data_IF_369390752887
#
_entry.id   IF_369390752887
#
_cell.length_a   1.000
_cell.length_b   1.000
_cell.length_c   1.000
_cell.angle_alpha   90.00
_cell.angle_beta   90.00
_cell.angle_gamma   90.00
#
_symmetry.space_group_name_H-M   'P 1'
#
loop_
_entity.id
_entity.type
_entity.pdbx_description
1 polymer ?
#
# COMPACT_ATOMS: atom_id res chain seq x y z
N UNK A 1 4.42 -50.42 29.76
CA UNK A 1 5.32 -49.56 29.08
C UNK A 1 4.69 -48.10 29.41
N UNK A 2 5.58 -47.14 29.86
CA UNK A 2 5.17 -45.78 30.23
C UNK A 2 4.77 -44.89 29.21
N UNK A 3 3.37 -44.40 28.27
CA UNK A 3 3.49 -44.02 27.16
C UNK A 3 3.35 -42.30 27.98
N UNK A 4 5.12 -41.48 27.39
CA UNK A 4 4.93 -40.39 27.88
C UNK A 4 4.35 -39.49 26.68
N UNK A 5 3.01 -38.83 26.87
CA UNK A 5 1.87 -38.29 26.11
C UNK A 5 2.75 -36.56 26.09
N UNK A 6 3.81 -36.50 24.94
CA UNK A 6 3.89 -35.05 24.25
C UNK A 6 2.58 -34.02 24.09
N UNK A 7 2.69 -33.35 24.77
CA UNK A 7 1.50 -32.07 24.66
C UNK A 7 2.32 -31.11 23.69
N UNK A 8 1.76 -31.09 22.57
CA UNK A 8 1.93 -30.07 21.74
C UNK A 8 1.91 -28.85 22.14
N UNK A 9 2.93 -27.87 22.55
CA UNK A 9 2.53 -26.87 22.98
C UNK A 9 1.92 -25.75 21.84
N UNK A 10 0.50 -25.40 21.43
CA UNK A 10 0.41 -24.71 20.54
C UNK A 10 0.63 -23.22 20.89
N UNK A 11 1.68 -22.29 20.08
CA UNK A 11 2.30 -21.46 20.60
C UNK A 11 0.87 -20.99 19.80
N UNK A 12 -0.09 -20.06 20.33
CA UNK A 12 -1.09 -19.14 19.86
C UNK A 12 -0.17 -17.82 19.72
N UNK A 13 -0.09 -18.28 18.56
CA UNK A 13 0.89 -16.51 18.15
C UNK A 13 -0.55 -15.66 18.37
N UNK A 14 -0.48 -14.45 18.83
CA UNK A 14 -1.63 -13.32 18.76
C UNK A 14 -1.08 -12.47 18.12
N UNK A 15 -1.80 -13.00 16.65
CA UNK A 15 -1.57 -12.23 15.65
C UNK A 15 -2.40 -11.06 16.19
N UNK A 16 -1.46 -9.94 16.55
CA UNK A 16 -1.92 -8.44 16.79
C UNK A 16 -3.15 -8.11 15.72
N UNK A 17 -4.08 -7.34 15.51
CA UNK A 17 -3.90 -7.06 13.87
C UNK A 17 -3.51 -6.00 13.58
N UNK A 18 -3.00 -6.52 12.60
CA UNK A 18 -2.18 -5.33 11.63
C UNK A 18 -2.49 -4.03 11.73
N UNK A 19 -1.79 -2.92 11.85
CA UNK A 19 -2.23 -1.56 12.22
C UNK A 19 -2.11 -0.65 10.87
N UNK A 20 -3.07 0.43 10.92
CA UNK A 20 -2.71 0.96 9.40
C UNK A 20 -2.91 2.63 10.09
N UNK A 21 -2.07 3.37 9.51
CA UNK A 21 -1.81 4.68 9.97
C UNK A 21 -1.30 5.42 8.33
N UNK A 22 -2.09 6.51 8.36
CA UNK A 22 -1.97 7.61 7.35
C UNK A 22 -3.19 7.21 5.87
N UNK A 23 -4.09 6.37 6.27
CA UNK A 23 -5.17 5.73 5.39
C UNK A 23 -6.30 6.78 5.32
N UNK A 24 -6.35 7.33 4.08
CA UNK A 24 -8.10 8.54 4.64
C UNK A 24 -8.66 8.00 3.19
N UNK A 25 -10.01 7.90 3.23
CA UNK A 25 -11.20 8.14 2.46
C UNK A 25 -10.25 9.20 1.48
N UNK A 26 -10.37 8.96 0.44
CA UNK A 26 -9.98 10.12 -0.71
C UNK A 26 -9.53 9.72 -1.67
N UNK A 27 -10.59 10.65 -3.33
CA UNK A 27 -10.49 10.37 -4.33
C UNK A 27 -9.77 10.97 -5.47
N UNK A 28 -9.36 9.93 -6.05
CA UNK A 28 -8.36 10.54 -6.93
C UNK A 28 -8.65 10.15 -8.67
N UNK A 29 -8.12 11.16 -9.49
CA UNK A 29 -8.52 10.92 -10.98
C UNK A 29 -7.91 9.62 -11.37
N UNK A 30 -8.91 9.11 -11.94
CA UNK A 30 -8.85 7.87 -12.90
C UNK A 30 -8.22 8.10 -14.69
N UNK A 31 -7.76 6.93 -14.91
CA UNK A 31 -7.19 7.76 -16.77
C UNK A 31 -8.29 8.29 -17.54
N UNK A 32 -9.75 7.83 -17.16
CA UNK A 32 -11.07 8.80 -18.17
C UNK A 32 -11.28 10.12 -17.22
N UNK A 33 -10.21 10.61 -16.48
CA UNK A 33 -10.66 11.98 -16.07
C UNK A 33 -11.90 12.01 -14.77
N UNK A 34 -12.02 10.96 -14.62
CA UNK A 34 -13.46 10.73 -13.45
C UNK A 34 -12.92 10.77 -12.26
N UNK A 35 -13.14 11.17 -10.94
CA UNK A 35 -12.74 11.03 -9.85
C UNK A 35 -13.38 9.55 -9.31
N UNK A 36 -12.95 8.53 -8.51
CA UNK A 36 -13.12 7.79 -7.78
C UNK A 36 -12.72 7.45 -6.49
N UNK A 37 -13.73 7.84 -5.54
CA UNK A 37 -13.53 7.75 -3.81
C UNK A 37 -13.01 6.29 -3.69
N UNK A 38 -12.07 6.03 -2.83
CA UNK A 38 -12.08 4.49 -2.40
C UNK A 38 -11.64 5.02 -0.62
N UNK A 39 -12.94 4.29 0.29
CA UNK A 39 -12.95 4.27 1.48
C UNK A 39 -11.30 3.83 2.18
N UNK A 40 -10.87 4.51 3.50
CA UNK A 40 -9.78 3.85 4.14
C UNK A 40 -10.34 2.29 4.20
N UNK A 41 -10.84 1.80 4.54
CA UNK A 41 -11.18 0.49 4.62
C UNK A 41 -10.88 -0.40 3.30
N UNK A 42 -10.76 0.39 1.96
CA UNK A 42 -11.06 -0.72 1.29
C UNK A 42 -9.61 -0.58 1.19
N UNK A 43 -8.84 0.37 0.99
CA UNK A 43 -7.67 0.66 0.62
C UNK A 43 -6.81 -0.49 1.88
N UNK A 44 -7.13 -0.64 3.13
CA UNK A 44 -6.66 -1.16 4.13
C UNK A 44 -6.76 -2.95 3.58
N UNK A 45 -7.77 -3.27 3.08
CA UNK A 45 -7.73 -4.61 2.68
C UNK A 45 -7.01 -4.74 1.13
N UNK A 46 -6.84 -4.10 0.25
CA UNK A 46 -6.33 -4.25 -0.95
C UNK A 46 -4.52 -4.48 -0.54
N UNK A 47 -4.06 -3.39 0.43
CA UNK A 47 -2.59 -3.08 0.79
C UNK A 47 -2.33 -4.72 1.17
N UNK A 48 -3.23 -4.81 2.13
CA UNK A 48 -2.92 -6.67 2.82
C UNK A 48 -2.98 -7.74 2.00
N UNK A 49 -3.94 -7.79 1.10
CA UNK A 49 -4.03 -8.98 0.31
C UNK A 49 -2.90 -8.29 -1.39
N UNK A 50 -2.66 -7.43 -1.71
CA UNK A 50 -1.28 -7.37 -2.29
C UNK A 50 0.18 -7.33 -2.39
N UNK A 51 0.23 -7.12 -0.54
CA UNK A 51 1.59 -6.91 0.25
C UNK A 51 2.93 -7.77 -0.29
N UNK A 52 2.33 -9.25 0.01
CA UNK A 52 3.20 -10.39 -0.61
C UNK A 52 3.69 -10.50 -1.61
N UNK A 53 2.68 -9.89 -2.98
CA UNK A 53 3.19 -10.07 -4.25
C UNK A 53 3.59 -8.38 -5.32
N UNK A 54 3.52 -8.05 -4.18
CA UNK A 54 3.89 -6.55 -4.53
C UNK A 54 5.18 -6.05 -4.66
N UNK A 55 6.14 -5.75 -5.42
CA UNK A 55 7.69 -5.44 -5.58
C UNK A 55 7.94 -4.50 -4.71
N UNK A 56 9.30 -4.42 -3.95
CA UNK A 56 9.50 -3.75 -2.96
C UNK A 56 10.55 -2.46 -3.81
N UNK A 57 10.13 -1.54 -3.58
CA UNK A 57 11.03 -0.27 -4.10
C UNK A 57 11.87 -0.22 -2.87
N UNK A 58 13.13 0.52 -2.89
CA UNK A 58 14.45 1.21 -1.61
C UNK A 58 13.89 2.70 -1.97
N UNK A 59 14.81 2.70 -1.18
CA UNK A 59 15.42 4.84 -0.73
C UNK A 59 13.48 5.22 -0.22
N UNK A 60 13.37 4.98 0.44
CA UNK A 60 12.03 5.79 1.15
C UNK A 60 12.19 6.85 1.29
N UNK A 61 13.71 7.01 2.19
CA UNK A 61 14.00 8.83 2.35
C UNK A 61 13.84 9.43 1.47
N UNK A 62 14.03 9.06 0.52
CA UNK A 62 14.35 10.05 -1.45
C UNK A 62 13.47 9.96 -2.11
N UNK A 63 12.95 8.53 -2.23
CA UNK A 63 12.05 8.53 -3.09
C UNK A 63 10.42 9.68 -3.31
N UNK A 64 10.51 10.35 -1.96
CA UNK A 64 9.41 11.00 -2.36
C UNK A 64 10.26 13.04 -2.35
N UNK A 65 9.57 13.51 -3.26
CA UNK A 65 9.40 15.20 -2.82
C UNK A 65 7.88 15.80 -2.47
N UNK A 66 8.48 16.29 -0.83
CA UNK A 66 9.40 16.56 -0.73
C UNK A 66 10.26 15.43 0.31
N UNK A 67 11.02 15.89 0.68
CA UNK A 67 12.09 14.56 1.37
C UNK A 67 10.73 14.33 2.89
N UNK A 68 10.93 13.25 3.41
CA UNK A 68 10.77 12.86 5.07
C UNK A 68 9.24 13.06 4.64
N UNK A 69 8.54 13.48 3.38
CA UNK A 69 7.08 12.85 3.49
C UNK A 69 6.68 11.35 3.86
N UNK A 70 7.11 10.64 3.61
CA UNK A 70 6.98 9.08 4.10
C UNK A 70 7.78 8.88 5.46
N UNK A 71 8.01 8.42 6.18
CA UNK A 71 8.77 7.79 7.32
C UNK A 71 9.26 6.27 6.90
N UNK A 72 10.57 6.36 7.02
CA UNK A 72 11.56 5.29 6.85
C UNK A 72 11.22 4.10 7.38
N UNK A 73 11.39 3.23 7.10
CA UNK A 73 11.43 1.59 8.16
C UNK A 73 13.32 1.59 7.94
N UNK A 74 13.61 0.60 8.41
CA UNK A 74 14.58 -0.16 8.96
C UNK A 74 15.69 -0.50 7.82
N UNK A 75 14.68 -0.75 7.00
CA UNK A 75 15.10 -1.72 5.39
C UNK A 75 15.39 0.00 4.31
N UNK A 76 14.89 1.17 4.42
CA UNK A 76 14.52 2.01 3.88
C UNK A 76 13.75 1.52 2.64
N UNK A 77 12.60 1.24 2.73
CA UNK A 77 11.89 0.42 1.37
C UNK A 77 10.38 0.91 1.69
N UNK A 78 9.86 0.65 0.29
CA UNK A 78 8.24 0.96 0.58
C UNK A 78 7.81 0.11 -0.45
N UNK A 79 6.49 0.05 -1.02
CA UNK A 79 5.70 -0.35 -1.83
C UNK A 79 4.62 0.63 -2.64
N UNK A 80 4.43 0.29 -3.99
CA UNK A 80 3.35 1.31 -4.79
C UNK A 80 2.46 -0.12 -4.92
N UNK A 81 1.70 0.05 -4.13
CA UNK A 81 -0.07 -0.96 -4.49
C UNK A 81 -1.11 -0.55 -4.95
N UNK A 82 -1.08 -0.96 -6.20
CA UNK A 82 -1.86 -0.58 -7.04
C UNK A 82 -3.41 -0.81 -6.63
N UNK A 83 -4.10 0.63 -6.97
CA UNK A 83 -5.35 0.71 -6.59
C UNK A 83 -6.04 0.47 -8.24
N UNK A 84 -6.74 -0.97 -7.96
CA UNK A 84 -7.59 -1.27 -9.15
C UNK A 84 -9.20 -0.31 -9.48
N UNK A 85 -9.21 0.28 -8.53
CA UNK A 85 -10.84 1.23 -8.66
C UNK A 85 -9.63 2.86 -9.65
N UNK A 86 -8.54 3.14 -9.37
CA UNK A 86 -8.29 4.54 -10.11
C UNK A 86 -7.27 3.93 -11.33
N UNK A 87 -7.33 2.56 -11.74
CA UNK A 87 -6.10 1.72 -12.85
C UNK A 87 -7.59 0.72 -13.19
N UNK A 88 -8.73 1.40 -14.11
CA UNK A 88 -9.84 0.95 -14.56
C UNK A 88 -9.40 0.26 -16.39
N UNK A 89 -8.63 1.13 -16.98
CA UNK A 89 -8.12 0.45 -18.63
C UNK A 89 -7.03 0.72 -18.77
N UNK A 90 -6.19 -0.22 -19.25
CA UNK A 90 -4.85 -0.42 -19.64
C UNK A 90 -5.01 1.54 -20.79
N UNK A 91 -3.85 1.81 -19.96
CA UNK A 91 -2.75 3.18 -20.96
C UNK A 91 -2.18 2.86 -21.57
N UNK A 92 -2.00 3.69 -22.84
CA UNK A 92 -0.57 3.77 -23.84
C UNK A 92 0.77 3.82 -22.67
N UNK A 93 0.39 4.24 -21.52
CA UNK A 93 1.62 4.40 -20.92
C UNK A 93 1.81 3.70 -20.07
N UNK A 94 0.96 2.24 -20.14
CA UNK A 94 0.61 0.84 -19.35
C UNK A 94 -0.06 1.46 -17.85
N UNK A 95 -0.67 0.02 -17.32
CA UNK A 95 -1.36 0.11 -16.07
C UNK A 95 -0.53 0.49 -15.11
N UNK A 96 0.72 0.57 -14.57
CA UNK A 96 1.27 1.62 -13.84
C UNK A 96 1.87 2.95 -14.21
N UNK A 97 1.12 3.40 -15.08
CA UNK A 97 0.85 5.10 -14.64
C UNK A 97 0.29 5.54 -13.08
N UNK A 98 0.71 5.18 -12.28
CA UNK A 98 0.15 5.90 -11.32
C UNK A 98 -1.13 5.04 -10.90
N UNK A 99 -2.19 5.47 -10.13
CA UNK A 99 -3.27 4.77 -9.52
C UNK A 99 -3.11 3.77 -8.48
N UNK A 100 -2.16 4.52 -7.31
CA UNK A 100 -1.19 3.67 -6.48
C UNK A 100 -1.40 4.34 -5.34
N UNK A 101 -1.25 3.49 -3.92
CA UNK A 101 -0.30 4.29 -3.13
C UNK A 101 0.99 3.63 -2.30
N UNK A 102 1.64 4.77 -2.02
CA UNK A 102 3.07 4.24 -2.02
C UNK A 102 2.89 3.93 0.22
N UNK A 103 2.98 2.70 -0.02
CA UNK A 103 3.07 2.31 1.75
C UNK A 103 4.29 1.71 1.87
N UNK A 104 4.96 1.83 3.64
CA UNK A 104 5.74 1.65 4.48
C UNK A 104 5.56 0.51 5.62
N UNK A 105 6.08 -0.04 5.39
CA UNK A 105 5.62 -1.28 6.49
C UNK A 105 6.89 -1.57 7.47
N UNK A 106 6.49 -1.17 8.77
CA UNK A 106 6.77 -1.18 9.84
C UNK A 106 6.76 -2.71 11.04
N UNK A 107 8.04 -3.67 10.34
CA UNK A 107 8.01 -5.10 11.07
C UNK A 107 7.79 -5.00 13.06
N UNK A 108 8.42 -4.07 12.85
CA UNK A 108 8.53 -3.86 14.71
C UNK A 108 7.23 -3.46 15.54
N UNK A 109 6.36 -3.22 15.20
CA UNK A 109 5.12 -2.76 15.49
C UNK A 109 3.72 -2.89 15.02
N UNK A 110 4.07 -3.80 13.51
CA UNK A 110 3.10 -4.40 12.59
C UNK A 110 2.20 -3.25 11.73
N UNK A 111 2.58 -1.97 11.61
CA UNK A 111 1.97 -0.99 10.74
C UNK A 111 2.78 -0.81 9.26
N UNK A 112 0.86 -0.59 8.80
CA UNK A 112 1.38 -0.29 7.36
C UNK A 112 1.04 1.43 7.11
N UNK A 113 1.61 2.12 6.74
CA UNK A 113 1.45 3.63 7.03
C UNK A 113 1.58 3.96 5.53
N UNK A 114 0.35 4.58 4.95
CA UNK A 114 0.07 5.35 3.99
C UNK A 114 0.97 6.43 3.40
N UNK A 115 1.36 6.55 2.80
CA UNK A 115 2.51 7.31 2.63
C UNK A 115 2.37 8.78 1.64
N UNK A 116 2.08 8.27 0.26
CA UNK A 116 1.47 9.14 -0.98
C UNK A 116 0.16 8.67 -1.60
N UNK A 117 -0.21 9.17 -1.95
CA UNK A 117 -1.40 9.05 -2.85
C UNK A 117 -1.17 9.28 -4.10
N UNK A 118 -0.87 8.49 -5.28
CA UNK A 118 -0.92 8.78 -6.78
C UNK A 118 -2.23 8.54 -7.63
N UNK A 119 -2.53 9.54 -7.96
CA UNK A 119 -3.44 9.05 -9.25
C UNK A 119 -3.35 8.87 -10.41
N UNK A 120 -4.33 8.05 -11.07
CA UNK A 120 -3.59 8.01 -12.54
C UNK A 120 -2.87 8.77 -13.48
N UNK A 121 -1.56 8.85 -14.14
CA UNK A 121 -1.90 9.56 -15.36
C UNK A 121 -2.79 9.40 -16.13
N UNK A 122 -2.93 11.04 -16.77
CA UNK A 122 -4.16 11.31 -17.16
C UNK A 122 -4.12 11.44 -18.85
N UNK A 123 -5.58 11.47 -19.67
CA UNK A 123 -4.96 10.68 -21.46
C UNK A 123 -3.73 11.81 -21.75
N UNK A 124 -4.09 13.27 -21.39
CA UNK A 124 -3.10 14.26 -22.01
C UNK A 124 -1.67 13.95 -21.56
N UNK A 125 -1.47 13.29 -20.75
CA UNK A 125 -0.09 12.65 -20.45
C UNK A 125 0.24 13.75 -19.24
N UNK A 126 -0.68 13.95 -18.29
CA UNK A 126 -0.23 14.89 -17.01
C UNK A 126 -0.59 14.23 -15.56
N UNK A 127 0.53 14.34 -15.11
CA UNK A 127 -0.26 13.71 -13.61
C UNK A 127 -1.39 13.83 -13.36
N UNK A 128 -2.44 13.23 -12.87
CA UNK A 128 -3.84 13.47 -11.92
C UNK A 128 -3.75 13.61 -10.66
N UNK A 129 -4.86 14.19 -10.31
CA UNK A 129 -4.66 14.49 -9.13
C UNK A 129 -5.69 13.87 -7.81
N UNK A 130 -5.61 13.70 -6.51
CA UNK A 130 -6.08 13.36 -5.75
C UNK A 130 -6.32 14.06 -4.70
N UNK A 131 -7.71 14.16 -4.37
CA UNK A 131 -8.65 15.19 -3.60
C UNK A 131 -9.20 14.42 -1.94
#
# INVERSE_FOLDING_TARGET
>A
MRFLQIIPAVFAASTLAAKFEGFVDISCQRYSGDYRLITAADQQKIVVDKWASTVTAQETSRAFSPKGICPSNADDTYKWIEMPQWNDVETRFGRTAGGAIAVVYFNETDTYHACRYLASVQPNGYKGQCK
#
